data_IF_717450206209
#
_entry.id   IF_717450206209
#
_cell.length_a   1.000
_cell.length_b   1.000
_cell.length_c   1.000
_cell.angle_alpha   90.00
_cell.angle_beta   90.00
_cell.angle_gamma   90.00
#
_symmetry.space_group_name_H-M   'P 1'
#
loop_
_entity.id
_entity.type
_entity.pdbx_description
1 polymer ?
#
# COMPACT_ATOMS: atom_id res chain seq x y z
N UNK A 1 18.25 41.45 -37.79
CA UNK A 1 18.71 40.25 -36.77
C UNK A 1 18.61 40.74 -35.33
N UNK A 2 18.31 41.58 -34.79
CA UNK A 2 17.46 41.85 -33.43
C UNK A 2 16.15 41.31 -33.00
N UNK A 3 15.32 40.55 -34.09
CA UNK A 3 13.95 40.29 -33.68
C UNK A 3 13.35 38.47 -33.32
N UNK A 4 14.72 37.89 -33.72
CA UNK A 4 15.04 36.47 -33.22
C UNK A 4 15.66 36.30 -31.93
N UNK A 5 16.31 36.91 -31.65
CA UNK A 5 16.86 36.64 -29.96
C UNK A 5 15.83 37.19 -29.18
N UNK A 6 14.61 38.14 -29.25
CA UNK A 6 13.79 38.18 -28.44
C UNK A 6 12.75 37.45 -28.44
N UNK A 7 12.56 37.05 -29.74
CA UNK A 7 11.84 35.71 -29.18
C UNK A 7 12.32 34.31 -28.77
N UNK A 8 13.41 33.68 -28.81
CA UNK A 8 13.84 33.03 -27.95
C UNK A 8 14.20 32.94 -26.30
N UNK A 9 14.03 34.44 -26.36
CA UNK A 9 13.97 34.45 -24.52
C UNK A 9 12.82 34.23 -24.04
N UNK A 10 11.38 34.67 -25.17
CA UNK A 10 9.91 34.55 -24.42
C UNK A 10 10.01 32.89 -24.19
N UNK A 11 10.32 32.15 -25.50
CA UNK A 11 10.30 30.63 -25.20
C UNK A 11 10.80 29.94 -23.82
N UNK A 12 12.21 30.38 -23.69
CA UNK A 12 12.53 30.03 -22.18
C UNK A 12 12.30 30.93 -21.36
N UNK A 13 12.00 31.81 -21.22
CA UNK A 13 10.80 32.37 -19.95
C UNK A 13 9.27 31.18 -19.90
N UNK A 14 8.81 31.03 -20.74
CA UNK A 14 7.37 29.93 -21.10
C UNK A 14 7.53 29.06 -19.81
N UNK A 15 9.28 27.89 -20.93
CA UNK A 15 9.45 26.51 -20.05
C UNK A 15 9.62 26.28 -18.84
N UNK A 16 9.94 28.05 -17.59
CA UNK A 16 10.36 27.81 -16.63
C UNK A 16 9.34 27.94 -15.84
N UNK A 17 8.09 28.18 -16.41
CA UNK A 17 6.72 28.18 -15.38
C UNK A 17 5.98 26.96 -15.26
N UNK A 18 6.19 26.33 -15.87
CA UNK A 18 5.88 25.09 -16.14
C UNK A 18 6.38 23.72 -15.51
N UNK A 19 7.85 23.67 -14.73
CA UNK A 19 8.67 23.12 -13.82
C UNK A 19 7.90 22.72 -12.68
N UNK A 20 7.09 23.69 -12.44
CA UNK A 20 6.51 22.86 -10.67
C UNK A 20 5.39 22.65 -10.46
N UNK A 21 4.85 21.74 -11.80
CA UNK A 21 3.59 21.50 -11.36
C UNK A 21 3.57 19.75 -12.02
N UNK A 22 5.32 19.47 -11.88
CA UNK A 22 5.38 18.07 -12.51
C UNK A 22 6.16 17.24 -10.63
N UNK A 23 5.55 17.17 -9.93
CA UNK A 23 5.38 16.42 -8.73
C UNK A 23 4.35 15.56 -8.40
N UNK A 24 4.28 13.91 -7.22
CA UNK A 24 3.47 13.72 -7.03
C UNK A 24 3.22 14.74 -5.39
N UNK A 25 1.59 15.08 -5.79
CA UNK A 25 1.26 15.84 -4.78
C UNK A 25 0.48 15.04 -3.00
N UNK A 26 0.57 15.27 -2.39
CA UNK A 26 -0.71 14.23 -1.71
C UNK A 26 -1.95 14.10 -2.04
N UNK A 27 -2.58 14.97 -2.90
CA UNK A 27 -3.52 15.01 -3.95
C UNK A 27 -3.86 13.91 -4.57
N UNK A 28 -2.73 13.40 -5.27
CA UNK A 28 -2.43 12.61 -6.64
C UNK A 28 -1.71 11.52 -5.88
N UNK A 29 -1.60 11.05 -4.63
CA UNK A 29 -1.23 10.00 -3.96
C UNK A 29 -2.07 9.43 -2.96
N UNK A 30 -2.74 8.51 -3.76
CA UNK A 30 -4.46 7.65 -2.66
C UNK A 30 -3.69 7.15 -1.38
N UNK A 31 -2.99 6.63 -0.77
CA UNK A 31 -2.39 6.21 0.48
C UNK A 31 -2.73 7.60 1.23
N UNK A 32 -2.46 8.84 0.84
CA UNK A 32 -2.72 10.23 1.80
C UNK A 32 -4.10 11.01 1.95
N UNK A 33 -4.91 9.99 1.37
CA UNK A 33 -6.54 10.74 0.89
C UNK A 33 -7.30 10.07 2.60
N UNK A 34 -7.09 9.50 2.99
CA UNK A 34 -7.91 8.86 4.18
C UNK A 34 -7.00 8.04 5.55
N UNK A 35 -8.03 7.66 6.33
CA UNK A 35 -7.13 6.83 7.27
C UNK A 35 -7.09 5.35 6.73
N UNK A 36 -7.62 4.90 5.79
CA UNK A 36 -7.54 3.55 5.60
C UNK A 36 -6.38 3.14 4.89
N UNK A 37 -5.54 2.36 5.05
CA UNK A 37 -4.82 1.36 4.63
C UNK A 37 -4.89 1.20 2.78
N UNK A 38 -3.63 1.07 2.37
CA UNK A 38 -3.46 0.29 0.64
C UNK A 38 -4.34 -0.77 0.56
N UNK A 39 -5.26 -1.10 -0.29
CA UNK A 39 -5.49 -2.12 -0.85
C UNK A 39 -4.42 -3.15 -1.63
N UNK A 40 -4.12 -4.50 -0.80
CA UNK A 40 -3.72 -5.33 -1.33
C UNK A 40 -4.37 -6.45 -2.50
N UNK A 41 -4.18 -7.28 -3.32
CA UNK A 41 -4.38 -8.08 -4.16
C UNK A 41 -3.44 -8.88 -3.53
N UNK A 42 -3.94 -10.31 -3.39
CA UNK A 42 -2.81 -11.41 -2.59
C UNK A 42 -3.59 -12.64 -3.39
N UNK A 43 -2.62 -13.72 -4.24
CA UNK A 43 -2.47 -14.47 -4.74
C UNK A 43 -2.55 -16.04 -3.51
N UNK A 44 -3.08 -16.90 -3.47
CA UNK A 44 -2.42 -17.97 -2.48
C UNK A 44 -3.15 -19.38 -2.97
N UNK A 45 -2.58 -20.47 -2.82
CA UNK A 45 -3.46 -21.82 -3.09
C UNK A 45 -4.95 -21.81 -2.94
N UNK A 46 -5.29 -20.86 -1.77
CA UNK A 46 -6.54 -21.06 -1.64
C UNK A 46 -7.60 -20.24 -2.47
N UNK A 47 -6.75 -19.39 -2.90
CA UNK A 47 -7.95 -18.46 -4.02
C UNK A 47 -6.99 -17.04 -3.99
N UNK A 48 -7.89 -15.99 -4.56
CA UNK A 48 -7.33 -14.49 -4.98
C UNK A 48 -8.24 -13.68 -3.25
N UNK A 49 -7.47 -12.83 -2.81
CA UNK A 49 -8.02 -11.93 -1.69
C UNK A 49 -7.79 -10.64 -1.47
N UNK A 50 -8.65 -9.63 -2.31
CA UNK A 50 -8.21 -8.43 -2.40
C UNK A 50 -9.07 -7.28 -1.18
N UNK A 51 -8.42 -6.64 -0.89
CA UNK A 51 -8.49 -6.03 0.38
C UNK A 51 -7.73 -5.30 1.09
N UNK A 52 -7.95 -4.53 2.55
CA UNK A 52 -7.35 -3.46 3.09
C UNK A 52 -5.96 -4.09 3.70
N UNK A 53 -4.83 -3.39 3.90
CA UNK A 53 -4.03 -3.51 4.73
C UNK A 53 -4.15 -2.91 5.92
N UNK A 54 -4.33 -3.87 7.12
CA UNK A 54 -4.57 -3.36 8.35
C UNK A 54 -3.55 -3.36 8.88
N UNK A 55 -2.18 -4.38 9.03
CA UNK A 55 -1.31 -4.43 9.97
C UNK A 55 -0.24 -5.30 9.04
N UNK A 56 0.97 -5.04 9.33
CA UNK A 56 2.34 -5.68 8.60
C UNK A 56 3.00 -6.35 9.99
N UNK A 57 2.90 -7.92 10.01
CA UNK A 57 3.82 -8.10 11.22
C UNK A 57 5.16 -9.25 10.39
N UNK A 58 5.69 -9.51 11.24
CA UNK A 58 6.93 -9.83 10.89
C UNK A 58 6.72 -11.19 10.41
N UNK A 59 5.72 -12.16 10.31
CA UNK A 59 5.21 -13.79 9.43
C UNK A 59 4.73 -13.08 8.77
N UNK A 60 3.67 -12.54 8.25
CA UNK A 60 2.47 -12.26 6.84
C UNK A 60 1.70 -10.85 7.57
N UNK A 61 0.80 -10.32 6.88
CA UNK A 61 0.01 -9.34 6.75
C UNK A 61 -1.29 -9.43 7.67
N UNK A 62 -1.95 -8.74 7.98
CA UNK A 62 -3.63 -8.96 8.21
C UNK A 62 -4.40 -8.15 7.29
N UNK A 63 -4.82 -8.73 6.59
CA UNK A 63 -5.71 -7.83 5.34
C UNK A 63 -7.51 -8.04 6.05
N UNK A 64 -8.08 -7.21 5.71
CA UNK A 64 -9.80 -6.61 6.09
C UNK A 64 -10.42 -7.17 4.53
N UNK A 65 -10.88 -8.12 4.40
CA UNK A 65 -11.62 -9.02 2.41
C UNK A 65 -12.88 -9.33 3.28
N UNK A 66 -13.94 -8.43 2.47
CA UNK A 66 -15.38 -8.83 2.50
C UNK A 66 -15.55 -8.75 4.21
N UNK A 67 -15.30 -7.48 5.46
CA UNK A 67 -15.76 -7.47 6.52
C UNK A 67 -14.86 -8.42 6.92
N UNK A 68 -13.83 -8.80 6.81
CA UNK A 68 -13.00 -10.05 8.05
C UNK A 68 -11.82 -9.89 8.27
N UNK A 69 -11.41 -9.93 8.92
CA UNK A 69 -9.67 -10.21 9.37
C UNK A 69 -9.05 -11.26 9.17
N UNK A 70 -8.26 -11.09 8.03
CA UNK A 70 -7.47 -12.68 7.36
C UNK A 70 -5.78 -12.23 8.02
N UNK A 71 -5.42 -13.06 8.73
CA UNK A 71 -4.05 -13.12 8.72
C UNK A 71 -3.32 -14.03 7.48
N UNK A 72 -2.83 -13.49 6.79
CA UNK A 72 -1.91 -14.18 5.74
C UNK A 72 -0.04 -14.52 5.79
N UNK A 73 -0.23 -15.74 6.16
CA UNK A 73 1.63 -15.67 6.45
C UNK A 73 2.17 -15.29 4.94
N UNK A 74 3.25 -14.86 5.27
CA UNK A 74 3.87 -14.71 3.62
C UNK A 74 4.83 -16.34 3.10
N UNK A 75 4.72 -17.28 3.76
CA UNK A 75 4.52 -18.73 3.11
C UNK A 75 3.28 -19.18 2.21
N UNK A 76 2.35 -18.64 2.68
CA UNK A 76 0.80 -18.77 2.32
C UNK A 76 0.78 -17.73 0.66
N UNK A 77 1.29 -16.75 0.39
CA UNK A 77 1.83 -15.65 -0.48
C UNK A 77 2.46 -16.47 -1.91
N UNK A 78 1.76 -16.56 -2.76
CA UNK A 78 2.29 -16.71 -3.95
C UNK A 78 2.93 -15.38 -5.04
N UNK A 79 1.97 -14.69 -4.93
CA UNK A 79 1.90 -13.52 -5.30
C UNK A 79 1.40 -12.29 -4.89
N UNK A 80 1.33 -11.08 -4.86
CA UNK A 80 0.98 -9.77 -4.86
C UNK A 80 0.62 -8.52 -5.57
N UNK A 81 -0.12 -7.84 -5.63
CA UNK A 81 0.07 -6.60 -6.02
C UNK A 81 -0.60 -5.44 -4.88
N UNK A 82 0.01 -3.51 -4.44
CA UNK A 82 -0.23 -3.26 -3.92
C UNK A 82 -1.23 -1.95 -4.43
N UNK A 83 -1.89 -1.45 -4.77
CA UNK A 83 -2.71 -0.77 -5.40
C UNK A 83 -2.16 0.49 -5.36
N UNK A 84 -1.81 1.05 -6.37
CA UNK A 84 -1.52 2.30 -7.04
C UNK A 84 -0.14 2.72 -6.52
N UNK A 85 0.80 1.53 -6.23
CA UNK A 85 2.24 1.94 -5.69
C UNK A 85 2.86 0.99 -6.46
N UNK A 86 4.53 0.57 -6.69
CA UNK A 86 5.12 0.47 -7.60
C UNK A 86 5.09 -1.33 -7.31
N UNK A 87 5.60 -2.01 -8.35
CA UNK A 87 5.46 -3.32 -7.76
C UNK A 87 6.97 -4.26 -7.48
N UNK A 88 7.91 -3.25 -6.93
CA UNK A 88 8.94 -3.28 -6.34
C UNK A 88 8.44 -3.57 -4.74
N UNK A 89 6.97 -3.23 -4.32
CA UNK A 89 6.43 -3.52 -2.77
C UNK A 89 5.44 -4.63 -2.90
N UNK A 90 5.63 -5.44 -3.95
CA UNK A 90 4.54 -6.81 -4.06
C UNK A 90 5.46 -7.90 -3.15
N UNK A 91 4.87 -8.77 -2.57
CA UNK A 91 5.16 -10.34 -1.40
C UNK A 91 5.13 -11.00 -2.42
N UNK A 92 5.89 -11.68 -2.89
CA UNK A 92 5.60 -12.78 -3.60
C UNK A 92 6.78 -14.08 -2.91
N UNK A 93 6.95 -15.21 -3.83
CA UNK A 93 7.94 -16.40 -3.78
C UNK A 93 7.71 -17.06 -2.28
N UNK A 94 6.94 -16.84 -1.89
CA UNK A 94 6.35 -17.90 -0.17
C UNK A 94 7.53 -16.90 0.64
N UNK A 95 7.53 -15.62 0.96
CA UNK A 95 8.81 -15.21 1.39
C UNK A 95 8.77 -13.50 1.98
N UNK A 96 9.35 -13.36 3.64
CA UNK A 96 8.94 -12.20 3.50
C UNK A 96 9.67 -11.47 3.09
N UNK A 97 9.44 -10.37 2.31
CA UNK A 97 9.42 -9.15 2.27
C UNK A 97 10.89 -8.79 2.55
N UNK A 98 12.07 -7.77 1.60
CA UNK A 98 13.18 -7.21 2.44
C UNK A 98 12.64 -6.26 3.35
N UNK A 99 13.37 -5.97 4.46
CA UNK A 99 13.58 -5.50 5.76
C UNK A 99 12.85 -3.86 5.10
N UNK A 100 13.35 -3.32 4.00
CA UNK A 100 13.10 -2.09 3.41
C UNK A 100 11.19 -1.88 2.73
N UNK A 101 11.42 -2.97 2.31
CA UNK A 101 9.83 -2.98 1.93
C UNK A 101 8.28 -3.34 2.84
N UNK A 102 9.13 -4.40 3.82
CA UNK A 102 8.44 -4.12 4.41
C UNK A 102 8.29 -3.54 5.46
N UNK A 103 8.89 -2.37 6.02
CA UNK A 103 8.91 -1.28 6.54
C UNK A 103 8.53 -0.43 5.58
N UNK A 104 8.21 -0.37 4.51
CA UNK A 104 7.33 0.74 3.57
C UNK A 104 5.77 0.30 3.93
N UNK A 105 5.28 -1.21 3.48
CA UNK A 105 4.05 -1.71 3.34
C UNK A 105 3.55 -1.22 4.88
N UNK A 106 4.12 -1.20 6.17
CA UNK A 106 3.94 -1.00 7.60
C UNK A 106 3.61 0.24 7.51
N UNK A 107 3.97 1.34 6.47
CA UNK A 107 3.49 2.57 6.84
C UNK A 107 2.53 2.93 5.66
N UNK A 108 1.87 2.03 4.96
CA UNK A 108 0.92 2.03 3.98
C UNK A 108 -0.31 1.38 4.71
N UNK A 109 0.04 0.71 5.65
CA UNK A 109 -1.24 -0.15 6.42
C UNK A 109 -2.02 1.00 7.43
N UNK A 110 -3.14 0.70 7.58
CA UNK A 110 -3.90 1.17 8.52
C UNK A 110 -3.43 1.35 10.06
N UNK A 111 -2.58 0.29 10.78
CA UNK A 111 -1.87 0.32 11.81
C UNK A 111 -0.80 0.44 11.62
N UNK A 112 0.44 1.20 11.52
CA UNK A 112 1.67 1.27 11.27
C UNK A 112 2.30 0.77 12.54
N UNK A 113 2.00 1.11 13.47
CA UNK A 113 2.41 0.76 15.16
C UNK A 113 1.83 -0.64 15.46
N UNK A 114 1.21 -1.42 14.19
CA UNK A 114 0.69 -2.61 15.02
C UNK A 114 -0.52 -2.33 15.44
N UNK A 115 -1.55 -3.45 15.46
CA UNK A 115 -2.54 -4.00 16.56
C UNK A 115 -2.17 -4.03 17.87
N UNK A 116 -2.75 -3.19 19.08
CA UNK A 116 -2.39 -3.97 20.26
C UNK A 116 -3.72 -5.13 20.08
N UNK A 117 -3.54 -5.82 21.50
CA UNK A 117 -4.36 -6.97 21.95
C UNK A 117 -5.87 -6.26 21.96
N UNK A 118 -5.93 -4.79 22.65
CA UNK A 118 -7.48 -4.68 22.73
C UNK A 118 -7.94 -4.30 21.45
N UNK A 119 -6.90 -3.81 20.64
CA UNK A 119 -7.47 -3.09 19.61
C UNK A 119 -8.09 -4.09 18.62
N UNK A 120 -7.24 -5.03 18.37
CA UNK A 120 -7.43 -6.27 17.45
C UNK A 120 -8.75 -6.95 18.51
N UNK A 121 -9.00 -7.19 19.67
CA UNK A 121 -10.45 -7.73 20.20
C UNK A 121 -11.49 -6.68 19.64
N UNK A 122 -11.52 -5.53 19.60
CA UNK A 122 -12.74 -4.26 19.35
C UNK A 122 -12.93 -4.90 17.58
N UNK A 123 -11.64 -4.42 16.78
CA UNK A 123 -12.15 -4.61 15.36
C UNK A 123 -12.32 -6.07 15.44
N UNK A 124 -12.39 -7.16 15.15
CA UNK A 124 -12.74 -8.30 15.30
C UNK A 124 -14.15 -8.55 15.85
N UNK A 125 -14.14 -7.71 16.81
CA UNK A 125 -15.99 -7.95 17.49
C UNK A 125 -16.56 -6.96 16.59
N UNK A 126 -16.21 -5.80 16.51
CA UNK A 126 -16.83 -4.94 15.23
C UNK A 126 -17.09 -6.13 13.68
N UNK A 127 -16.37 -6.52 13.67
CA UNK A 127 -16.58 -7.38 12.24
C UNK A 127 -17.33 -8.81 12.66
N UNK A 128 -17.86 -9.24 13.66
CA UNK A 128 -18.32 -10.36 14.31
C UNK A 128 -17.43 -11.76 14.01
N UNK A 129 -16.18 -11.58 14.53
CA UNK A 129 -15.30 -12.89 14.28
C UNK A 129 -14.77 -12.51 16.21
N UNK A 130 -14.47 -13.39 16.21
CA UNK A 130 -13.94 -14.25 17.75
C UNK A 130 -12.00 -14.83 17.57
N UNK A 131 -12.09 -14.20 16.19
CA UNK A 131 -10.24 -14.73 15.49
C UNK A 131 -9.87 -13.92 14.39
N UNK A 132 -8.62 -14.12 13.78
CA UNK A 132 -8.13 -13.67 12.56
C UNK A 132 -8.71 -15.10 11.81
N UNK A 133 -9.39 -14.94 10.91
CA UNK A 133 -9.13 -15.61 9.53
C UNK A 133 -8.09 -16.29 9.07
N UNK A 134 -7.63 -17.75 8.86
CA UNK A 134 -6.54 -17.84 8.26
C UNK A 134 -6.56 -18.63 6.81
N UNK A 135 -5.40 -18.62 6.31
CA UNK A 135 -5.14 -19.33 5.31
C UNK A 135 -4.26 -20.35 5.80
N UNK A 136 -4.55 -21.95 5.12
CA UNK A 136 -3.48 -22.59 5.90
C UNK A 136 -1.96 -22.69 4.52
N UNK A 137 -1.22 -23.05 5.48
CA UNK A 137 -0.07 -22.69 4.77
C UNK A 137 0.37 -23.98 3.41
#
# INVERSE_FOLDING_TARGET
MMTRVTLLGLIALACLTNACSFGMTARKYPPAQGPQGVTLSVETEQGRFSGELIEVRDAGIVLLVAKRLRLLPYSAILSSEVAQTSARYAISKKTAPKPDVREHLRLLSRFPQGLTPELTQQLLAANGQTELAGVNP
#
